data_IF_523834164126
#
_entry.id   IF_523834164126
#
_cell.length_a   1.000
_cell.length_b   1.000
_cell.length_c   1.000
_cell.angle_alpha   90.00
_cell.angle_beta   90.00
_cell.angle_gamma   90.00
#
_symmetry.space_group_name_H-M   'P 1'
#
loop_
_entity.id
_entity.type
_entity.pdbx_description
1 polymer ?
#
# COMPACT_ATOMS: atom_id res chain seq x y z
N UNK A 1 -14.53 71.39 63.51
CA UNK A 1 -14.04 70.36 63.04
C UNK A 1 -14.38 69.48 61.80
N UNK A 2 -13.75 70.18 60.41
CA UNK A 2 -14.37 69.66 59.51
C UNK A 2 -13.27 68.58 59.20
N UNK A 3 -13.32 66.98 58.67
CA UNK A 3 -12.85 66.42 57.87
C UNK A 3 -12.86 66.25 56.74
N UNK A 4 -11.63 66.62 56.19
CA UNK A 4 -11.82 66.70 54.76
C UNK A 4 -11.22 65.31 53.94
N UNK A 5 -11.99 64.56 53.31
CA UNK A 5 -11.67 63.15 52.59
C UNK A 5 -11.04 63.74 51.27
N UNK A 6 -9.87 63.41 50.60
CA UNK A 6 -8.99 63.61 50.05
C UNK A 6 -9.19 62.26 49.11
N UNK A 7 -9.96 61.56 47.98
CA UNK A 7 -10.23 60.61 46.93
C UNK A 7 -9.29 60.31 46.07
N UNK A 8 -8.28 59.60 46.68
CA UNK A 8 -6.95 59.45 45.63
C UNK A 8 -7.52 58.81 44.55
N UNK A 9 -7.70 59.05 43.25
CA UNK A 9 -8.06 58.20 42.26
C UNK A 9 -6.45 57.81 41.62
N UNK A 10 -6.40 56.60 41.15
CA UNK A 10 -5.52 56.13 40.56
C UNK A 10 -5.60 55.62 38.96
N UNK A 11 -4.99 55.78 38.33
CA UNK A 11 -4.97 56.17 37.06
C UNK A 11 -4.45 54.56 36.45
N UNK A 12 -5.22 53.84 36.67
CA UNK A 12 -4.46 52.20 36.33
C UNK A 12 -3.74 52.68 34.38
N UNK A 13 -3.28 52.71 33.63
CA UNK A 13 -2.64 53.10 32.43
C UNK A 13 -3.33 51.31 31.59
N UNK A 14 -4.72 51.89 31.23
CA UNK A 14 -5.35 50.82 30.78
C UNK A 14 -4.04 50.38 29.04
N UNK A 15 -3.18 49.44 29.49
CA UNK A 15 -2.66 48.85 28.28
C UNK A 15 -3.42 48.30 27.23
N UNK A 16 -3.39 49.41 26.25
CA UNK A 16 -4.04 48.87 25.07
C UNK A 16 -3.23 47.69 24.60
N UNK A 17 -3.74 46.13 24.90
CA UNK A 17 -3.46 44.88 24.40
C UNK A 17 -3.99 45.14 22.59
N UNK A 18 -2.53 45.69 22.03
CA UNK A 18 -3.17 45.72 20.63
C UNK A 18 -3.24 44.36 20.35
N UNK A 19 -4.58 43.76 20.11
CA UNK A 19 -4.68 42.30 19.50
C UNK A 19 -4.15 42.01 18.28
N UNK A 20 -3.15 41.26 18.03
CA UNK A 20 -2.98 41.70 16.83
C UNK A 20 -3.97 40.75 16.04
N UNK A 21 -4.04 41.47 15.44
CA UNK A 21 -5.51 40.95 14.47
C UNK A 21 -4.72 39.75 13.27
N UNK A 22 -4.92 38.62 13.65
CA UNK A 22 -4.60 37.72 12.73
C UNK A 22 -4.93 37.43 11.16
N UNK A 23 -4.27 37.74 10.09
CA UNK A 23 -5.07 37.57 8.62
C UNK A 23 -4.04 37.20 7.82
N UNK A 24 -3.89 37.66 6.91
CA UNK A 24 -3.37 37.15 5.26
C UNK A 24 -2.25 37.78 5.11
N UNK A 25 -1.93 39.23 5.49
CA UNK A 25 -1.00 40.46 5.85
C UNK A 25 0.12 40.04 6.73
N UNK A 26 -0.43 39.93 7.78
CA UNK A 26 0.48 39.49 9.42
C UNK A 26 1.05 38.25 9.87
N UNK A 27 0.23 36.79 9.10
CA UNK A 27 0.37 35.54 9.41
C UNK A 27 0.43 34.77 8.25
N UNK A 28 1.79 34.31 7.93
CA UNK A 28 1.63 32.93 7.35
C UNK A 28 0.54 32.08 6.66
N UNK A 29 0.02 31.59 5.97
CA UNK A 29 -1.31 30.74 5.62
C UNK A 29 -1.36 29.38 6.10
N UNK A 30 -0.23 28.96 5.93
CA UNK A 30 0.19 27.60 6.61
C UNK A 30 0.06 27.83 8.20
N UNK A 31 0.62 28.77 8.52
CA UNK A 31 0.77 28.67 10.38
C UNK A 31 -1.11 29.17 11.13
N UNK A 32 -1.88 29.69 9.55
CA UNK A 32 -3.17 30.38 10.32
C UNK A 32 -3.87 28.72 10.83
N UNK A 33 -4.89 28.61 11.87
CA UNK A 33 -5.64 27.69 12.54
C UNK A 33 -7.02 27.63 11.58
N UNK A 34 -7.53 26.41 10.55
CA UNK A 34 -8.27 26.57 9.95
C UNK A 34 -9.21 26.33 10.83
N UNK A 35 -10.74 26.57 10.06
CA UNK A 35 -12.20 26.48 11.22
C UNK A 35 -12.48 24.39 10.61
N UNK A 36 -11.90 23.65 10.39
CA UNK A 36 -11.89 22.35 10.06
C UNK A 36 -10.31 21.81 10.23
N UNK A 37 -10.26 20.48 10.56
CA UNK A 37 -9.65 19.21 10.72
C UNK A 37 -8.38 19.46 9.13
N UNK A 38 -7.34 19.54 9.53
CA UNK A 38 -6.76 19.53 8.01
C UNK A 38 -5.15 18.25 8.27
N UNK A 39 -4.62 17.69 7.23
CA UNK A 39 -3.67 16.91 7.41
C UNK A 39 -2.22 17.79 6.61
N UNK A 40 -2.07 18.49 6.91
CA UNK A 40 -0.86 19.59 6.26
C UNK A 40 -0.27 19.82 6.90
N UNK A 41 1.30 19.21 5.74
CA UNK A 41 2.79 19.37 6.82
C UNK A 41 3.22 18.07 6.29
N UNK A 42 4.87 18.35 6.94
CA UNK A 42 5.75 17.19 6.70
C UNK A 42 5.93 16.73 7.87
N UNK A 43 5.83 15.76 8.29
CA UNK A 43 6.18 14.74 9.15
C UNK A 43 7.56 14.55 9.62
N UNK A 44 7.96 14.21 10.80
CA UNK A 44 9.71 14.43 10.86
C UNK A 44 9.84 12.47 10.55
N UNK A 45 10.54 12.54 10.21
CA UNK A 45 11.40 11.12 9.60
C UNK A 45 11.52 9.75 10.93
N UNK A 46 11.54 9.77 12.06
CA UNK A 46 11.46 9.56 13.05
C UNK A 46 9.88 9.15 13.62
N UNK A 47 9.30 9.98 13.31
CA UNK A 47 7.85 10.03 13.49
C UNK A 47 7.15 8.61 12.40
N UNK A 48 7.78 9.13 11.57
CA UNK A 48 6.90 8.06 10.01
C UNK A 48 7.70 6.52 10.35
N UNK A 49 8.61 6.48 11.14
CA UNK A 49 9.62 5.18 11.33
C UNK A 49 8.47 4.41 12.37
N UNK A 50 8.59 5.37 13.55
CA UNK A 50 7.79 5.08 14.98
C UNK A 50 6.30 4.99 14.30
N UNK A 51 5.82 5.16 13.57
CA UNK A 51 4.41 5.03 12.83
C UNK A 51 4.21 3.03 12.42
N UNK A 52 5.17 2.77 11.63
CA UNK A 52 5.49 1.47 10.68
C UNK A 52 6.09 0.71 12.14
N UNK A 53 6.80 1.33 13.09
CA UNK A 53 7.15 0.39 14.08
C UNK A 53 6.11 -0.38 15.04
N UNK A 54 5.38 0.51 15.15
CA UNK A 54 3.60 0.49 15.47
C UNK A 54 3.23 -1.06 14.93
N UNK A 55 2.86 -0.89 13.96
CA UNK A 55 1.94 -2.09 12.96
C UNK A 55 3.11 -3.25 13.16
N UNK A 56 4.38 -3.09 12.92
CA UNK A 56 5.23 -4.38 13.20
C UNK A 56 5.07 -5.04 14.28
N UNK A 57 5.03 -4.08 15.34
CA UNK A 57 5.26 -4.61 16.96
C UNK A 57 3.45 -4.96 17.22
N UNK A 58 2.66 -4.83 16.26
CA UNK A 58 1.37 -5.18 16.61
C UNK A 58 1.62 -6.73 15.81
N UNK A 59 1.70 -6.72 14.88
CA UNK A 59 1.67 -7.91 13.77
C UNK A 59 2.39 -8.83 14.50
N UNK A 60 4.01 -8.70 14.86
CA UNK A 60 4.71 -9.62 15.57
C UNK A 60 3.89 -10.35 16.62
N UNK A 61 3.51 -9.76 17.39
CA UNK A 61 2.70 -10.24 18.39
C UNK A 61 1.29 -11.30 18.17
N UNK A 62 0.69 -10.54 17.24
CA UNK A 62 -0.54 -11.63 16.48
C UNK A 62 -0.78 -12.31 15.49
N UNK A 63 0.22 -12.37 14.85
CA UNK A 63 0.27 -13.23 13.71
C UNK A 63 1.71 -14.22 13.78
N UNK A 64 1.01 -15.59 13.85
CA UNK A 64 1.96 -16.78 14.58
C UNK A 64 2.90 -17.95 13.78
N UNK A 65 3.63 -18.05 13.66
CA UNK A 65 4.47 -19.02 12.35
C UNK A 65 4.59 -20.04 13.60
N UNK A 66 3.79 -20.83 13.68
CA UNK A 66 3.68 -22.19 14.73
C UNK A 66 2.26 -23.03 14.39
N UNK A 67 2.29 -24.17 14.75
CA UNK A 67 1.22 -25.12 14.45
C UNK A 67 0.53 -24.89 15.65
N UNK A 68 -0.91 -25.41 15.96
CA UNK A 68 -1.41 -25.92 16.90
C UNK A 68 -0.73 -27.00 17.62
N UNK A 69 -1.37 -27.34 18.94
CA UNK A 69 -1.42 -28.50 19.71
C UNK A 69 -1.34 -30.01 19.03
N UNK A 70 -2.81 -29.61 17.87
CA UNK A 70 -2.26 -31.14 16.93
C UNK A 70 -1.17 -31.18 16.08
N UNK A 71 -0.83 -30.21 15.69
CA UNK A 71 0.27 -30.20 14.87
C UNK A 71 -0.54 -29.86 13.08
N UNK A 72 -2.11 -30.30 13.24
CA UNK A 72 -2.63 -30.25 11.99
C UNK A 72 -3.22 -29.17 11.36
N UNK A 73 -2.90 -28.25 12.22
CA UNK A 73 -3.55 -26.60 11.99
C UNK A 73 -2.83 -26.17 12.22
N UNK A 74 -2.25 -24.20 11.54
CA UNK A 74 -2.17 -23.32 11.89
C UNK A 74 -2.05 -22.74 13.26
N UNK A 75 -1.23 -22.22 14.20
CA UNK A 75 -2.02 -21.23 15.48
C UNK A 75 -2.86 -19.81 14.76
N UNK A 76 -4.15 -19.75 15.42
CA UNK A 76 -5.14 -18.52 15.44
C UNK A 76 -4.39 -17.51 15.83
N UNK A 77 -4.20 -16.83 15.35
CA UNK A 77 -3.81 -15.49 15.38
C UNK A 77 -5.31 -14.11 15.31
N UNK A 78 -4.70 -13.21 15.05
CA UNK A 78 -5.59 -11.97 14.74
C UNK A 78 -5.95 -11.79 12.63
N UNK A 79 -5.04 -12.51 12.35
CA UNK A 79 -4.75 -12.57 10.99
C UNK A 79 -4.04 -14.23 10.42
N UNK A 80 -4.28 -14.45 9.28
CA UNK A 80 -3.84 -15.39 8.87
C UNK A 80 -2.26 -15.37 8.34
N UNK A 81 -1.84 -16.76 8.07
CA UNK A 81 -0.09 -16.65 8.28
C UNK A 81 0.33 -16.29 6.73
N UNK A 82 -0.82 -17.00 5.77
CA UNK A 82 -0.53 -17.15 4.38
C UNK A 82 -1.90 -16.51 4.09
N UNK A 83 -1.96 -15.97 3.22
CA UNK A 83 -2.66 -14.92 1.96
C UNK A 83 -1.99 -14.03 1.14
N UNK A 84 -2.89 -13.18 -0.17
CA UNK A 84 -2.62 -12.42 -1.10
C UNK A 84 -1.90 -11.60 -0.18
N UNK A 85 -2.45 -10.75 0.99
CA UNK A 85 -2.80 -9.69 1.99
C UNK A 85 -1.23 -9.89 2.68
N UNK A 86 -1.06 -10.88 2.79
CA UNK A 86 0.25 -11.43 3.27
C UNK A 86 1.79 -11.58 3.07
N UNK A 87 1.59 -11.76 1.49
CA UNK A 87 2.51 -11.56 0.67
C UNK A 87 3.00 -10.31 0.10
N UNK A 88 1.68 -9.50 0.21
CA UNK A 88 1.80 -8.09 0.49
C UNK A 88 2.81 -7.33 1.30
N UNK A 89 1.90 -7.70 2.55
CA UNK A 89 2.78 -7.62 4.00
C UNK A 89 4.46 -7.91 4.37
N UNK A 90 4.64 -9.36 3.52
CA UNK A 90 5.87 -9.54 3.46
C UNK A 90 6.99 -8.87 2.50
N UNK A 91 6.36 -8.44 1.35
CA UNK A 91 7.15 -7.68 0.83
C UNK A 91 7.46 -6.14 0.77
N UNK A 92 6.48 -5.59 1.85
CA UNK A 92 6.32 -4.33 2.63
C UNK A 92 7.22 -4.30 3.36
N UNK A 93 7.68 -5.43 4.26
CA UNK A 93 8.27 -5.44 6.04
C UNK A 93 10.08 -5.75 5.16
N UNK A 94 9.69 -6.60 4.26
CA UNK A 94 11.36 -6.41 3.21
C UNK A 94 11.96 -4.90 3.05
N UNK A 95 11.32 -4.38 2.12
CA UNK A 95 11.73 -2.85 1.76
C UNK A 95 11.88 -1.92 2.75
N UNK A 96 10.97 -2.07 4.17
CA UNK A 96 11.36 -1.43 5.52
C UNK A 96 12.51 -2.00 5.97
N UNK A 97 12.83 -2.85 6.11
CA UNK A 97 13.95 -3.56 6.66
C UNK A 97 15.41 -2.68 5.44
N UNK A 98 15.05 -2.87 4.00
CA UNK A 98 16.24 -2.36 3.54
C UNK A 98 16.63 -0.70 4.00
N UNK A 99 15.54 -0.07 4.00
CA UNK A 99 15.26 1.79 3.52
C UNK A 99 15.71 2.20 5.25
N UNK A 100 15.30 1.45 6.39
CA UNK A 100 15.11 1.59 7.56
C UNK A 100 16.82 1.17 8.18
N UNK A 101 17.36 0.28 7.94
CA UNK A 101 18.52 -0.65 8.33
C UNK A 101 17.84 -1.85 9.73
N UNK A 102 16.54 -1.53 10.00
CA UNK A 102 16.19 -2.45 11.42
C UNK A 102 15.92 -4.07 10.70
N UNK A 103 16.58 -4.62 10.86
CA UNK A 103 16.59 -6.08 11.27
C UNK A 103 15.28 -6.68 11.19
N UNK A 104 14.38 -6.35 12.17
CA UNK A 104 13.16 -6.72 12.96
C UNK A 104 12.28 -7.30 11.92
N UNK A 105 12.21 -6.25 10.62
CA UNK A 105 11.20 -6.31 9.59
C UNK A 105 11.80 -7.26 8.45
N UNK A 106 12.60 -7.51 7.96
CA UNK A 106 13.30 -8.62 7.84
C UNK A 106 12.86 -9.68 8.07
N UNK A 107 13.51 -9.73 9.81
CA UNK A 107 13.18 -11.09 10.23
C UNK A 107 11.56 -11.65 10.44
N UNK A 108 11.11 -10.43 10.47
CA UNK A 108 9.69 -10.66 10.35
C UNK A 108 8.86 -11.59 9.11
N UNK A 109 9.45 -10.96 8.18
CA UNK A 109 9.03 -11.75 6.37
C UNK A 109 9.35 -13.31 6.22
N UNK A 110 11.21 -13.06 6.68
CA UNK A 110 11.54 -14.21 6.71
C UNK A 110 11.41 -16.06 7.39
N UNK A 111 11.25 -15.48 8.84
CA UNK A 111 10.85 -16.38 9.94
C UNK A 111 9.56 -16.68 9.34
N UNK A 112 8.37 -16.11 8.77
CA UNK A 112 7.05 -16.73 8.41
C UNK A 112 6.99 -17.22 7.19
N UNK A 113 7.72 -16.92 6.14
CA UNK A 113 7.79 -17.73 5.21
C UNK A 113 8.54 -18.60 5.20
N UNK A 114 9.65 -18.87 5.64
CA UNK A 114 10.93 -20.00 6.18
C UNK A 114 9.63 -21.33 7.31
N UNK A 115 8.92 -21.31 7.67
CA UNK A 115 8.38 -21.88 8.63
C UNK A 115 7.40 -22.41 7.54
N UNK A 116 6.75 -21.76 6.66
CA UNK A 116 6.00 -22.47 5.42
C UNK A 116 6.67 -23.27 5.10
N UNK A 117 7.24 -22.94 4.19
CA UNK A 117 8.28 -23.44 3.37
C UNK A 117 8.86 -24.94 3.72
N UNK A 118 9.40 -25.19 5.73
CA UNK A 118 9.61 -25.94 6.58
C UNK A 118 8.39 -27.22 6.75
N UNK A 119 7.44 -26.48 6.29
CA UNK A 119 5.90 -27.17 6.48
C UNK A 119 5.48 -27.87 5.48
N UNK A 120 5.74 -27.57 4.16
CA UNK A 120 5.23 -27.62 3.17
C UNK A 120 5.15 -29.63 3.23
N UNK A 121 6.34 -29.65 3.22
CA UNK A 121 6.87 -31.05 3.03
C UNK A 121 5.57 -32.52 3.82
N UNK A 122 5.73 -31.84 4.91
CA UNK A 122 4.55 -32.74 5.54
C UNK A 122 3.40 -32.38 5.18
N UNK A 123 2.51 -31.01 5.50
CA UNK A 123 1.58 -30.91 4.37
C UNK A 123 0.94 -32.22 3.30
N UNK A 124 2.27 -31.87 2.43
CA UNK A 124 2.09 -32.64 1.49
C UNK A 124 1.85 -34.26 1.49
N UNK A 125 2.84 -34.79 2.69
CA UNK A 125 2.55 -36.03 2.72
C UNK A 125 1.06 -36.37 3.63
N UNK A 126 0.38 -35.60 4.33
CA UNK A 126 -0.38 -35.38 5.01
C UNK A 126 -1.70 -35.83 4.34
N UNK A 127 -1.53 -34.95 2.70
CA UNK A 127 -2.58 -34.48 1.94
C UNK A 127 -2.52 -36.42 0.96
N UNK A 128 -1.40 -36.37 0.53
CA UNK A 128 -1.44 -38.08 -0.33
C UNK A 128 -2.25 -38.98 0.58
N UNK A 129 -1.78 -38.92 1.58
CA UNK A 129 -2.21 -39.94 3.08
C UNK A 129 -4.07 -39.74 3.51
N UNK A 130 -5.13 -38.83 2.06
CA UNK A 130 -5.93 -38.40 2.59
C UNK A 130 -6.45 -37.44 3.81
N UNK A 131 -5.17 -37.60 4.34
CA UNK A 131 -5.84 -36.60 6.07
C UNK A 131 -6.43 -35.33 5.81
N UNK A 132 -7.10 -35.10 6.55
CA UNK A 132 -7.92 -33.72 6.76
C UNK A 132 -6.71 -32.78 6.96
N UNK A 133 -6.13 -31.45 6.18
CA UNK A 133 -5.42 -30.55 6.47
C UNK A 133 -5.97 -29.20 6.80
N UNK A 134 -5.08 -28.33 6.93
CA UNK A 134 -5.23 -26.81 7.57
C UNK A 134 -6.03 -26.44 6.07
N UNK A 135 -7.05 -25.45 6.25
CA UNK A 135 -6.91 -24.83 4.84
C UNK A 135 -5.75 -24.12 4.12
N UNK A 136 -5.62 -23.02 4.90
CA UNK A 136 -3.98 -22.02 4.31
C UNK A 136 -2.93 -22.99 3.97
N UNK A 137 -2.62 -24.21 4.67
CA UNK A 137 -1.60 -25.25 3.88
C UNK A 137 -2.23 -26.17 3.34
N UNK A 138 -3.27 -25.80 2.96
CA UNK A 138 -3.52 -26.42 1.15
C UNK A 138 -3.48 -25.60 0.50
N UNK A 139 -3.59 -24.56 0.81
CA UNK A 139 -3.66 -23.47 -0.27
C UNK A 139 -1.72 -23.46 -0.19
N UNK A 140 -1.20 -23.19 0.11
CA UNK A 140 0.30 -23.03 0.23
C UNK A 140 0.88 -24.41 -0.64
N UNK A 141 0.28 -25.66 -0.32
CA UNK A 141 1.23 -26.74 -0.99
C UNK A 141 0.19 -26.97 -2.00
N UNK A 142 -0.99 -26.81 -2.44
CA UNK A 142 -2.01 -27.22 -3.50
C UNK A 142 -2.74 -25.52 -4.13
N UNK A 143 -2.46 -24.42 -4.44
CA UNK A 143 -2.50 -23.95 -4.65
C UNK A 143 -3.88 -23.70 -6.09
N UNK A 144 -4.78 -23.08 -5.77
CA UNK A 144 -6.04 -23.13 -6.54
C UNK A 144 -6.59 -21.88 -7.50
N UNK A 145 -5.68 -20.45 -6.63
CA UNK A 145 -6.40 -19.62 -7.57
C UNK A 145 -5.15 -18.67 -7.13
N UNK A 146 -4.75 -17.49 -8.02
CA UNK A 146 -3.54 -16.68 -8.25
C UNK A 146 -3.53 -16.07 -6.37
N UNK A 147 -4.26 -15.71 -5.83
CA UNK A 147 -4.94 -15.14 -4.19
C UNK A 147 -4.16 -16.21 -3.46
N UNK A 148 -4.06 -17.50 -3.75
CA UNK A 148 -3.25 -18.20 -2.74
C UNK A 148 -2.03 -18.21 -2.77
N UNK A 149 -0.98 -17.62 -4.23
CA UNK A 149 0.22 -17.84 -4.80
C UNK A 149 1.14 -17.14 -4.74
N UNK A 150 0.01 -15.76 -5.83
CA UNK A 150 1.11 -14.74 -6.33
C UNK A 150 1.80 -13.80 -5.69
N UNK A 151 1.18 -12.64 -4.84
CA UNK A 151 1.87 -11.82 -3.97
C UNK A 151 2.77 -12.45 -2.93
N UNK A 152 2.20 -13.95 -2.34
CA UNK A 152 3.46 -14.54 -1.95
C UNK A 152 4.81 -15.00 -2.56
N UNK A 153 4.68 -16.01 -3.80
CA UNK A 153 5.86 -15.91 -4.98
C UNK A 153 6.49 -14.69 -4.75
N UNK A 154 6.24 -13.73 -4.87
CA UNK A 154 7.11 -12.26 -5.11
C UNK A 154 7.49 -11.63 -3.86
N UNK A 155 7.11 -12.08 -2.40
CA UNK A 155 7.55 -11.92 -1.70
C UNK A 155 8.60 -13.37 -1.37
N UNK A 156 8.55 -14.31 -1.60
CA UNK A 156 9.69 -15.32 -1.62
C UNK A 156 10.89 -14.94 -2.29
N UNK A 157 10.58 -14.87 -3.86
CA UNK A 157 11.87 -14.54 -4.67
C UNK A 157 12.66 -13.02 -4.30
N UNK A 158 11.65 -11.98 -3.26
CA UNK A 158 12.66 -10.92 -2.94
C UNK A 158 13.07 -11.13 -2.10
N UNK A 159 12.67 -12.12 -0.87
CA UNK A 159 13.78 -12.64 0.36
C UNK A 159 14.92 -13.38 0.23
N UNK A 160 14.86 -14.18 -0.93
CA UNK A 160 15.59 -15.09 -1.13
C UNK A 160 16.97 -14.44 -1.62
N UNK A 161 16.62 -12.94 -1.98
CA UNK A 161 17.72 -12.46 -2.94
C UNK A 161 19.00 -12.23 -1.28
N UNK A 162 18.19 -11.81 -0.57
CA UNK A 162 18.62 -11.35 0.93
C UNK A 162 19.17 -12.13 2.15
N UNK A 163 18.11 -13.36 1.66
CA UNK A 163 18.56 -14.62 2.95
C UNK A 163 20.02 -15.07 2.83
N UNK A 164 20.28 -15.49 4.01
CA UNK A 164 22.08 -15.64 4.17
C UNK A 164 21.51 -17.43 3.32
N UNK A 165 21.00 -18.52 3.34
CA UNK A 165 21.02 -19.47 3.08
C UNK A 165 20.44 -19.30 1.37
N UNK A 166 20.96 -18.52 0.46
CA UNK A 166 20.54 -18.26 -0.79
C UNK A 166 19.77 -19.37 -1.78
N UNK A 167 20.60 -20.95 -1.28
CA UNK A 167 20.32 -22.03 -2.27
C UNK A 167 19.74 -23.08 -0.97
N UNK A 168 18.60 -22.98 -0.38
CA UNK A 168 17.32 -23.39 0.11
C UNK A 168 16.68 -23.88 -0.89
N UNK A 169 16.82 -25.01 -0.81
CA UNK A 169 15.85 -26.36 -1.49
C UNK A 169 14.79 -26.11 -1.09
N UNK A 170 14.02 -25.54 0.04
CA UNK A 170 12.76 -25.87 0.34
C UNK A 170 12.04 -24.36 -0.10
N UNK A 171 12.77 -23.40 0.05
CA UNK A 171 12.35 -22.24 -0.60
C UNK A 171 12.14 -22.34 -2.28
N UNK A 172 12.79 -22.66 -3.08
CA UNK A 172 12.82 -23.07 -4.17
C UNK A 172 11.85 -23.95 -4.35
N UNK A 173 12.00 -25.17 -3.98
CA UNK A 173 10.67 -25.82 -4.12
C UNK A 173 9.50 -25.38 -3.96
N UNK A 174 9.34 -24.40 -3.24
CA UNK A 174 8.21 -23.58 -2.59
C UNK A 174 7.64 -22.51 -3.68
N UNK A 175 8.83 -21.37 -4.09
CA UNK A 175 8.48 -20.78 -5.46
C UNK A 175 8.59 -21.71 -6.91
N UNK A 176 9.22 -22.80 -6.94
CA UNK A 176 8.62 -23.39 -8.20
C UNK A 176 7.65 -23.70 -8.49
N UNK A 177 6.44 -24.01 -6.98
CA UNK A 177 5.30 -24.76 -7.35
C UNK A 177 4.20 -23.43 -7.21
N UNK A 178 4.45 -22.45 -6.50
CA UNK A 178 3.66 -21.54 -6.78
C UNK A 178 3.67 -20.85 -8.23
N UNK A 179 4.81 -20.39 -8.85
CA UNK A 179 5.29 -20.13 -10.37
C UNK A 179 4.58 -21.16 -11.32
N UNK A 180 4.64 -22.45 -10.84
CA UNK A 180 3.84 -23.55 -11.84
C UNK A 180 2.68 -23.33 -11.74
N UNK A 181 1.73 -22.81 -10.50
CA UNK A 181 0.56 -22.44 -11.00
C UNK A 181 0.09 -21.30 -11.28
N UNK A 182 0.99 -20.67 -10.97
CA UNK A 182 0.83 -19.39 -12.27
C UNK A 182 1.07 -19.59 -13.61
N UNK A 183 1.98 -19.60 -13.68
CA UNK A 183 2.35 -19.72 -15.31
C UNK A 183 1.41 -20.93 -16.12
N UNK A 184 1.17 -22.04 -15.45
CA UNK A 184 0.82 -23.29 -16.23
C UNK A 184 -0.20 -23.76 -16.15
N UNK A 185 -0.97 -23.19 -14.57
CA UNK A 185 -1.72 -24.06 -14.22
C UNK A 185 -3.49 -23.12 -13.92
N UNK A 186 -2.97 -21.69 -14.18
CA UNK A 186 -4.01 -20.57 -13.62
C UNK A 186 -4.98 -20.57 -14.59
N UNK A 187 -6.20 -20.52 -14.63
CA UNK A 187 -7.34 -20.56 -15.75
C UNK A 187 -7.55 -19.19 -16.69
N UNK A 188 -7.29 -19.11 -18.00
CA UNK A 188 -7.09 -18.56 -18.84
C UNK A 188 -8.41 -18.52 -20.14
N UNK A 189 -8.55 -17.38 -20.74
CA UNK A 189 -9.26 -17.19 -21.87
C UNK A 189 -8.06 -17.54 -23.19
N UNK A 190 -9.07 -17.87 -24.17
CA UNK A 190 -8.65 -18.38 -25.45
C UNK A 190 -7.47 -17.11 -26.30
N UNK A 191 -7.21 -15.99 -25.47
CA UNK A 191 -6.27 -15.10 -25.95
C UNK A 191 -5.20 -15.25 -24.70
N UNK A 192 -5.13 -16.29 -24.11
CA UNK A 192 -4.28 -16.23 -22.80
C UNK A 192 -4.45 -15.57 -21.76
N UNK A 193 -5.25 -14.63 -21.51
CA UNK A 193 -5.41 -13.92 -20.14
C UNK A 193 -5.70 -14.48 -19.64
N UNK A 194 -4.97 -13.95 -18.00
CA UNK A 194 -5.30 -14.91 -16.79
C UNK A 194 -7.22 -14.21 -16.50
N UNK A 195 -8.24 -15.38 -16.47
CA UNK A 195 -9.83 -14.94 -15.44
C UNK A 195 -9.91 -16.07 -14.49
N UNK A 196 -10.80 -15.62 -13.98
CA UNK A 196 -11.61 -16.62 -12.76
C UNK A 196 -12.29 -17.64 -12.91
N UNK A 197 -12.55 -18.51 -12.78
CA UNK A 197 -13.78 -19.83 -12.50
C UNK A 197 -14.58 -18.97 -11.35
N UNK A 198 -14.18 -18.61 -10.59
CA UNK A 198 -14.91 -18.42 -9.25
C UNK A 198 -14.49 -16.98 -8.52
N UNK A 199 -15.39 -16.69 -8.14
CA UNK A 199 -16.74 -16.99 -7.30
C UNK A 199 -17.91 -17.04 -8.75
N UNK A 200 -16.92 -15.73 -9.55
CA UNK A 200 -18.05 -15.86 -10.88
C UNK A 200 -17.12 -16.30 -11.86
N UNK A 201 -17.47 -17.42 -12.49
CA UNK A 201 -16.89 -17.77 -13.90
C UNK A 201 -17.30 -16.93 -15.07
N UNK A 202 -16.09 -16.88 -15.72
CA UNK A 202 -15.24 -16.07 -17.07
C UNK A 202 -15.45 -14.26 -16.96
N UNK A 203 -14.85 -14.37 -15.37
CA UNK A 203 -14.63 -12.95 -15.07
C UNK A 203 -13.42 -12.58 -15.26
N UNK A 204 -12.51 -11.42 -15.81
CA UNK A 204 -11.08 -10.78 -15.08
C UNK A 204 -11.20 -9.46 -14.10
N UNK A 205 -10.68 -9.82 -13.01
CA UNK A 205 -10.56 -8.78 -12.16
C UNK A 205 -9.11 -8.47 -12.22
N UNK A 206 -9.16 -7.03 -11.77
CA UNK A 206 -8.11 -6.37 -11.95
C UNK A 206 -6.95 -6.59 -10.64
N UNK A 207 -7.83 -6.88 -9.55
CA UNK A 207 -6.82 -7.48 -8.64
C UNK A 207 -5.55 -8.29 -9.21
N UNK A 208 -6.29 -9.51 -10.15
CA UNK A 208 -5.29 -10.47 -10.59
C UNK A 208 -4.15 -10.12 -11.83
N UNK A 209 -3.70 -8.62 -12.13
CA UNK A 209 -2.67 -7.66 -12.16
C UNK A 209 -1.90 -8.08 -11.47
N UNK A 210 -2.07 -7.99 -10.28
CA UNK A 210 -1.30 -7.86 -9.22
C UNK A 210 -0.86 -9.58 -8.83
N UNK A 211 -1.91 -9.98 -8.37
CA UNK A 211 -1.54 -11.19 -7.91
C UNK A 211 -0.64 -12.55 -8.98
N UNK A 212 -1.00 -11.63 -10.28
CA UNK A 212 0.12 -13.22 -11.08
C UNK A 212 1.00 -12.49 -11.94
N UNK A 213 1.04 -11.16 -12.43
CA UNK A 213 2.03 -10.30 -13.24
C UNK A 213 3.49 -10.46 -12.73
N UNK A 214 3.35 -9.63 -11.43
CA UNK A 214 4.66 -9.35 -10.69
C UNK A 214 5.42 -10.47 -10.61
N UNK A 215 5.18 -11.87 -10.06
CA UNK A 215 5.51 -12.99 -9.82
C UNK A 215 6.35 -13.65 -11.06
N UNK A 216 5.67 -13.63 -12.36
CA UNK A 216 5.71 -14.15 -13.52
C UNK A 216 7.54 -12.93 -14.43
N UNK A 217 7.37 -11.53 -13.78
CA UNK A 217 8.50 -11.14 -14.11
C UNK A 217 9.48 -11.15 -13.06
N UNK A 218 9.38 -11.18 -11.65
CA UNK A 218 10.10 -11.73 -10.82
C UNK A 218 10.85 -13.08 -11.31
N UNK A 219 10.15 -14.07 -11.48
CA UNK A 219 10.94 -15.40 -11.66
C UNK A 219 11.62 -15.38 -13.27
N UNK A 220 11.77 -14.11 -13.87
CA UNK A 220 12.41 -14.27 -15.23
C UNK A 220 11.38 -14.29 -16.45
N UNK A 221 10.06 -14.55 -16.21
CA UNK A 221 9.49 -14.31 -17.65
C UNK A 221 8.45 -13.32 -17.57
N UNK A 222 9.32 -12.24 -18.08
CA UNK A 222 8.71 -10.90 -18.12
C UNK A 222 8.31 -10.72 -19.69
N UNK A 223 8.66 -10.98 -20.72
CA UNK A 223 7.89 -11.05 -21.79
C UNK A 223 6.26 -11.64 -21.39
N UNK A 224 6.09 -12.83 -20.71
CA UNK A 224 4.72 -13.06 -21.06
C UNK A 224 4.04 -12.21 -19.61
N UNK A 225 4.97 -11.55 -18.57
CA UNK A 225 4.19 -10.45 -17.60
C UNK A 225 3.93 -9.52 -18.22
N UNK A 226 4.10 -8.68 -19.41
CA UNK A 226 4.19 -7.47 -20.35
C UNK A 226 3.36 -7.76 -21.43
N UNK A 227 2.72 -9.12 -21.63
CA UNK A 227 1.91 -9.98 -21.96
C UNK A 227 0.36 -9.71 -21.63
N UNK A 228 1.17 -10.04 -20.42
CA UNK A 228 -0.64 -10.24 -19.52
C UNK A 228 -1.23 -8.61 -19.33
N UNK A 229 -0.08 -7.76 -18.86
CA UNK A 229 -0.53 -6.27 -18.71
C UNK A 229 -0.86 -5.52 -19.65
N UNK A 230 -0.78 -5.88 -20.62
CA UNK A 230 -1.38 -5.96 -22.10
C UNK A 230 -2.60 -5.96 -22.31
N UNK A 231 -3.04 -7.51 -21.91
CA UNK A 231 -4.15 -7.89 -21.81
C UNK A 231 -5.22 -7.35 -21.11
N UNK A 232 -4.84 -7.03 -19.85
CA UNK A 232 -5.44 -6.03 -18.69
C UNK A 232 -5.97 -4.89 -18.76
N UNK A 233 -4.72 -4.11 -19.65
CA UNK A 233 -5.38 -2.97 -19.80
C UNK A 233 -6.12 -2.70 -21.46
N UNK A 234 -6.07 -3.43 -22.54
CA UNK A 234 -6.90 -3.70 -23.39
C UNK A 234 -8.07 -3.52 -23.00
N UNK A 235 -8.93 -4.67 -21.79
CA UNK A 235 -10.26 -4.85 -22.03
C UNK A 235 -10.46 -4.02 -20.41
N UNK A 236 -9.41 -3.44 -19.67
CA UNK A 236 -10.21 -2.46 -18.38
C UNK A 236 -9.96 -1.28 -18.21
N UNK A 237 -9.12 -0.44 -19.29
CA UNK A 237 -8.50 0.93 -18.96
C UNK A 237 -9.40 1.68 -19.66
N UNK A 238 -10.36 2.56 -19.35
CA UNK A 238 -11.10 3.64 -19.65
C UNK A 238 -10.29 4.98 -19.74
N UNK A 239 -9.95 5.34 -20.91
CA UNK A 239 -8.71 6.77 -21.46
C UNK A 239 -9.55 7.57 -21.03
N UNK A 240 -10.50 7.98 -21.20
CA UNK A 240 -11.52 9.49 -20.42
C UNK A 240 -11.35 9.80 -19.86
N UNK A 241 -10.96 8.48 -18.51
CA UNK A 241 -10.91 8.46 -16.89
C UNK A 241 -9.43 8.87 -16.66
N UNK A 242 -8.50 8.23 -17.42
CA UNK A 242 -7.50 7.46 -16.73
C UNK A 242 -7.40 6.45 -15.95
N UNK A 243 -8.13 5.81 -15.40
CA UNK A 243 -8.74 4.33 -14.54
C UNK A 243 -8.90 3.54 -15.05
N UNK A 244 -8.50 2.47 -14.56
CA UNK A 244 -9.07 1.13 -14.80
C UNK A 244 -10.33 0.79 -14.05
N UNK A 245 -11.34 0.13 -14.56
CA UNK A 245 -12.67 -0.84 -14.40
C UNK A 245 -12.48 -1.98 -13.32
N UNK A 246 -12.96 -2.14 -12.54
CA UNK A 246 -12.74 -3.45 -11.44
C UNK A 246 -12.41 -4.75 -12.24
N UNK A 247 -13.42 -4.90 -13.09
CA UNK A 247 -14.09 -5.95 -13.72
C UNK A 247 -14.07 -6.12 -15.27
N UNK A 248 -14.21 -7.59 -15.91
CA UNK A 248 -14.32 -7.28 -17.08
C UNK A 248 -14.76 -8.41 -17.32
N UNK A 249 -16.27 -8.95 -17.88
CA UNK A 249 -16.67 -10.55 -18.47
C UNK A 249 -16.93 -10.26 -19.90
N UNK A 250 -16.98 -10.98 -20.60
CA UNK A 250 -17.27 -11.59 -21.88
C UNK A 250 -19.18 -12.10 -22.09
N UNK A 251 -19.78 -10.85 -22.02
CA UNK A 251 -21.36 -10.65 -22.14
C UNK A 251 -21.71 -9.64 -23.46
N UNK A 252 -22.49 -10.48 -23.77
CA UNK A 252 -23.27 -10.58 -25.07
C UNK A 252 -23.53 -8.81 -25.33
N UNK A 253 -24.07 -8.19 -24.05
CA UNK A 253 -24.75 -7.15 -24.00
C UNK A 253 -23.93 -5.78 -23.98
N UNK A 254 -22.28 -6.08 -24.22
CA UNK A 254 -21.24 -5.42 -23.38
C UNK A 254 -21.17 -4.45 -22.55
N UNK A 255 -21.67 -5.26 -21.35
CA UNK A 255 -22.35 -4.59 -20.05
C UNK A 255 -21.22 -4.89 -19.20
N UNK A 256 -20.17 -4.32 -18.38
CA UNK A 256 -18.93 -5.18 -17.79
C UNK A 256 -19.31 -4.24 -16.35
N UNK A 257 -18.78 -4.66 -15.49
CA UNK A 257 -18.57 -4.04 -13.84
C UNK A 257 -17.56 -2.35 -14.28
N UNK A 258 -18.53 -1.47 -14.69
CA UNK A 258 -17.58 -0.28 -15.06
C UNK A 258 -17.62 0.78 -13.63
N UNK A 259 -16.91 0.24 -12.34
CA UNK A 259 -16.77 0.67 -11.09
C UNK A 259 -15.43 1.03 -11.24
N UNK A 260 -14.88 2.38 -10.37
CA UNK A 260 -13.08 2.00 -10.12
C UNK A 260 -12.97 2.61 -9.05
N UNK A 261 -13.32 1.08 -8.32
CA UNK A 261 -12.65 0.70 -7.12
C UNK A 261 -10.85 1.16 -6.67
N UNK A 262 -11.38 1.78 -5.56
CA UNK A 262 -9.70 2.42 -5.13
C UNK A 262 -8.60 1.14 -5.02
N UNK A 263 -9.56 0.62 -4.58
CA UNK A 263 -8.00 -1.13 -3.92
C UNK A 263 -7.38 -1.40 -5.50
N UNK A 264 -8.63 -1.36 -6.66
CA UNK A 264 -8.48 -2.47 -7.30
C UNK A 264 -7.23 -1.01 -8.50
N UNK A 265 -8.08 -0.18 -8.67
CA UNK A 265 -6.75 0.87 -9.19
C UNK A 265 -5.16 0.60 -8.61
N UNK A 266 -5.32 0.63 -7.56
CA UNK A 266 -4.32 0.37 -6.41
C UNK A 266 -3.40 -0.62 -6.80
N UNK A 267 -4.18 -2.25 -7.25
CA UNK A 267 -3.15 -3.19 -7.46
C UNK A 267 -2.57 -3.01 -9.03
N UNK A 268 -3.40 -2.17 -9.70
CA UNK A 268 -2.84 -1.62 -11.40
C UNK A 268 -1.64 -0.72 -10.95
N UNK A 269 -1.74 -0.22 -10.30
CA UNK A 269 -0.50 0.73 -10.40
C UNK A 269 0.61 0.21 -9.58
N UNK A 270 -0.04 -0.51 -8.62
CA UNK A 270 1.03 -1.45 -7.84
C UNK A 270 1.97 -2.42 -8.98
N UNK A 271 1.42 -3.34 -9.57
CA UNK A 271 1.82 -4.08 -10.79
C UNK A 271 2.63 -3.33 -11.54
N UNK A 272 2.51 -2.12 -12.03
CA UNK A 272 3.40 -1.26 -13.36
C UNK A 272 5.03 -1.00 -11.90
N UNK A 273 4.84 -0.72 -11.13
CA UNK A 273 5.90 0.02 -9.79
C UNK A 273 6.60 -1.61 -9.94
N UNK A 274 6.14 -2.70 -9.57
CA UNK A 274 6.66 -4.19 -9.44
C UNK A 274 7.37 -4.60 -10.91
N UNK A 275 6.58 -4.52 -11.96
CA UNK A 275 7.27 -4.22 -13.34
C UNK A 275 8.47 -3.25 -13.71
N UNK A 276 8.45 -1.99 -13.68
CA UNK A 276 9.34 -1.32 -13.89
C UNK A 276 10.97 -1.42 -12.78
N UNK A 277 10.27 -2.07 -11.56
CA UNK A 277 11.51 -2.66 -10.63
C UNK A 277 12.46 -3.59 -11.15
N UNK A 278 11.52 -4.53 -11.64
CA UNK A 278 12.44 -5.56 -12.63
C UNK A 278 13.30 -5.27 -14.02
N UNK A 279 12.72 -4.21 -14.66
CA UNK A 279 12.97 -3.52 -15.88
C UNK A 279 12.23 -2.24 -16.57
N UNK A 280 12.97 -1.28 -16.44
CA UNK A 280 12.28 0.24 -16.65
C UNK A 280 12.03 0.46 -18.54
N UNK A 281 10.81 -0.25 -18.58
CA UNK A 281 10.26 -0.49 -20.19
C UNK A 281 9.53 0.55 -20.40
N UNK A 282 9.66 1.61 -20.77
CA UNK A 282 9.45 2.98 -21.50
C UNK A 282 7.24 2.88 -21.55
N UNK A 283 7.03 1.75 -22.02
CA UNK A 283 5.54 1.18 -22.08
C UNK A 283 4.42 1.26 -20.61
N UNK A 284 5.73 0.16 -19.63
CA UNK A 284 4.99 0.59 -18.69
C UNK A 284 5.03 1.64 -17.92
N UNK A 285 5.97 2.57 -17.83
CA UNK A 285 6.38 3.83 -17.72
C UNK A 285 5.21 4.83 -17.93
N UNK A 286 5.21 4.80 -19.24
CA UNK A 286 3.96 5.78 -19.94
C UNK A 286 2.17 5.22 -19.29
N UNK A 287 1.76 3.93 -19.34
CA UNK A 287 1.04 3.57 -18.71
C UNK A 287 1.02 3.86 -17.11
N UNK A 288 2.03 3.72 -16.27
CA UNK A 288 1.89 4.48 -14.96
C UNK A 288 1.72 6.12 -15.00
N UNK A 289 2.38 6.39 -15.69
CA UNK A 289 2.40 8.27 -15.93
C UNK A 289 0.84 8.72 -15.65
N UNK A 290 0.45 7.66 -17.09
CA UNK A 290 -0.83 8.21 -17.34
C UNK A 290 -2.11 7.66 -16.63
N UNK A 291 -2.13 6.68 -15.56
CA UNK A 291 -2.82 6.17 -14.94
C UNK A 291 -2.68 7.08 -13.63
N UNK A 292 -1.09 7.38 -12.80
CA UNK A 292 -0.88 8.56 -12.11
C UNK A 292 -1.92 10.00 -11.95
N UNK A 293 -1.51 10.33 -13.46
CA UNK A 293 -2.72 12.00 -13.86
C UNK A 293 -4.36 11.49 -13.52
N UNK A 294 -4.63 10.54 -13.47
CA UNK A 294 -6.26 10.10 -13.24
C UNK A 294 -6.28 10.20 -11.43
N UNK A 295 -5.44 9.51 -11.10
CA UNK A 295 -5.77 9.20 -9.67
C UNK A 295 -5.64 10.57 -8.92
N UNK A 296 -4.39 11.29 -9.28
CA UNK A 296 -4.07 12.81 -9.01
C UNK A 296 -5.11 13.93 -8.67
N UNK A 297 -5.97 13.65 -9.61
CA UNK A 297 -7.28 14.64 -9.98
C UNK A 297 -8.21 13.86 -9.59
N UNK A 298 -8.33 12.86 -8.26
CA UNK A 298 -9.34 12.86 -7.55
C UNK A 298 -8.45 12.62 -6.23
N UNK A 299 -7.69 12.83 -5.35
CA UNK A 299 -7.40 13.03 -4.44
C UNK A 299 -8.36 13.66 -3.37
N UNK A 300 -8.77 13.47 -2.28
CA UNK A 300 -9.45 14.53 -1.42
C UNK A 300 -8.60 15.67 -0.80
N UNK A 301 -9.43 16.66 -0.56
CA UNK A 301 -8.78 17.34 0.65
C UNK A 301 -7.75 16.85 1.68
N UNK A 302 -8.34 15.74 2.15
CA UNK A 302 -7.75 15.29 3.09
C UNK A 302 -6.43 14.34 3.14
N UNK A 303 -6.24 14.44 1.65
CA UNK A 303 -5.47 13.24 1.12
C UNK A 303 -5.23 12.07 0.70
N UNK A 304 -6.27 12.08 0.64
CA UNK A 304 -7.31 10.36 0.66
C UNK A 304 -7.85 9.93 -0.82
N UNK A 305 -8.22 8.97 -1.11
CA UNK A 305 -9.23 8.64 -1.71
C UNK A 305 -10.54 8.02 -1.66
N UNK A 306 -11.18 8.39 -2.15
CA UNK A 306 -12.50 7.59 -2.43
C UNK A 306 -12.99 5.81 -2.34
N UNK A 307 -13.69 5.20 -2.07
CA UNK A 307 -13.52 3.93 -2.02
C UNK A 307 -14.06 3.73 -3.52
N UNK A 308 -14.79 4.15 -4.13
CA UNK A 308 -14.95 4.21 -5.46
C UNK A 308 -14.73 5.64 -5.95
N UNK A 309 -13.73 5.91 -6.54
CA UNK A 309 -12.37 6.92 -6.87
C UNK A 309 -13.44 7.92 -8.17
N UNK A 310 -14.48 7.85 -8.67
CA UNK A 310 -15.45 8.99 -9.02
C UNK A 310 -16.73 9.21 -8.51
N UNK A 311 -16.52 8.73 -7.22
CA UNK A 311 -17.90 8.87 -6.77
C UNK A 311 -17.31 9.92 -4.70
N UNK A 312 -17.33 11.09 -5.03
CA UNK A 312 -17.14 11.31 -3.68
C UNK A 312 -17.87 11.36 -2.75
N UNK A 313 -19.02 10.72 -2.69
CA UNK A 313 -20.22 10.64 -1.36
C UNK A 313 -20.42 9.03 -0.83
N UNK A 314 -18.77 8.16 -1.82
CA UNK A 314 -18.60 7.15 -0.84
C UNK A 314 -17.34 7.75 0.47
N UNK A 315 -16.88 6.70 1.34
CA UNK A 315 -15.84 6.79 1.83
C UNK A 315 -14.93 6.83 1.80
N UNK A 316 -13.60 7.74 2.20
CA UNK A 316 -12.44 7.81 2.01
C UNK A 316 -11.77 6.54 2.75
N UNK A 317 -11.07 5.82 1.72
CA UNK A 317 -10.54 4.47 1.95
C UNK A 317 -8.77 4.47 2.51
N UNK A 318 -8.42 3.77 3.61
CA UNK A 318 -6.98 3.65 3.93
C UNK A 318 -6.25 3.02 2.80
N UNK A 319 -6.59 1.53 1.98
CA UNK A 319 -5.66 1.05 1.73
C UNK A 319 -5.38 1.25 0.46
N UNK A 320 -6.33 1.49 -0.20
CA UNK A 320 -6.05 2.27 -1.56
C UNK A 320 -5.21 3.56 -1.72
N UNK A 321 -5.51 4.26 -0.23
CA UNK A 321 -4.59 5.94 0.07
C UNK A 321 -3.14 5.12 0.53
N UNK A 322 -2.76 4.30 0.89
CA UNK A 322 -1.41 3.85 1.24
C UNK A 322 -0.82 3.31 0.18
N UNK A 323 -1.78 2.37 -0.64
CA UNK A 323 -1.07 2.32 -1.99
C UNK A 323 -0.99 3.01 -2.70
N UNK A 324 -1.28 4.30 -2.67
CA UNK A 324 -1.37 5.34 -3.83
C UNK A 324 -0.26 6.38 -3.30
N UNK A 325 0.15 6.72 -2.22
CA UNK A 325 0.98 6.98 -1.83
C UNK A 325 2.51 6.32 -1.51
N UNK A 326 2.33 4.91 -1.27
CA UNK A 326 3.82 4.10 -1.62
C UNK A 326 4.29 4.48 -3.02
N UNK A 327 2.85 3.96 -4.17
CA UNK A 327 3.38 4.65 -5.88
C UNK A 327 4.21 5.39 -5.92
N UNK A 328 3.73 6.91 -5.85
CA UNK A 328 4.22 7.84 -5.63
C UNK A 328 5.51 8.29 -4.70
N UNK A 329 5.76 7.97 -3.91
CA UNK A 329 6.55 8.15 -3.29
C UNK A 329 7.86 6.96 -3.72
N UNK A 330 7.78 5.67 -3.94
CA UNK A 330 8.67 5.00 -4.52
C UNK A 330 9.01 5.30 -5.98
N UNK A 331 7.77 6.02 -7.12
CA UNK A 331 8.49 6.54 -8.08
C UNK A 331 9.06 8.10 -7.90
N UNK A 332 9.09 8.63 -7.06
CA UNK A 332 9.78 9.73 -6.95
C UNK A 332 10.85 9.54 -6.10
N UNK A 333 11.32 7.87 -5.61
CA UNK A 333 12.89 7.76 -4.91
C UNK A 333 13.65 6.96 -6.50
N UNK A 334 12.69 6.57 -7.27
CA UNK A 334 13.40 5.86 -8.40
C UNK A 334 13.60 6.63 -9.49
N UNK A 335 13.20 8.08 -9.12
CA UNK A 335 13.23 9.37 -10.25
C UNK A 335 12.47 8.69 -11.63
N UNK A 336 11.41 7.98 -11.83
CA UNK A 336 10.12 7.48 -12.70
C UNK A 336 9.33 8.78 -12.82
N UNK A 337 9.55 9.54 -11.62
CA UNK A 337 8.50 11.16 -11.80
C UNK A 337 9.46 12.29 -11.10
N UNK A 338 9.25 13.45 -11.35
CA UNK A 338 9.66 14.73 -10.66
C UNK A 338 8.91 14.41 -9.10
N UNK A 339 9.77 15.16 -8.48
CA UNK A 339 9.26 15.23 -7.44
C UNK A 339 8.37 16.37 -7.19
N UNK A 340 8.53 17.86 -7.58
CA UNK A 340 8.10 18.73 -7.79
C UNK A 340 6.41 19.11 -7.41
N UNK A 341 5.88 18.05 -8.50
CA UNK A 341 4.54 18.01 -8.78
C UNK A 341 3.44 17.60 -8.45
N UNK A 342 4.22 16.53 -7.30
CA UNK A 342 3.65 15.30 -6.53
C UNK A 342 3.82 15.11 -5.27
N UNK A 343 4.84 15.51 -4.91
CA UNK A 343 5.61 15.38 -3.47
C UNK A 343 4.44 15.96 -2.31
N UNK A 344 3.83 17.27 -2.26
CA UNK A 344 2.62 17.31 -1.96
C UNK A 344 1.52 16.40 -1.29
N UNK A 345 1.25 15.99 -2.92
CA UNK A 345 0.25 15.37 -2.75
C UNK A 345 0.45 13.83 -1.94
N UNK A 346 1.97 13.67 -1.89
CA UNK A 346 2.66 12.40 -1.67
C UNK A 346 3.01 12.79 0.23
N UNK A 347 2.71 13.17 0.86
CA UNK A 347 2.68 13.86 1.96
C UNK A 347 1.74 14.12 2.37
N UNK A 348 0.57 14.49 1.79
CA UNK A 348 -0.39 14.47 2.10
C UNK A 348 -1.49 12.90 2.76
N UNK A 349 -1.51 12.62 1.17
CA UNK A 349 -1.32 11.28 1.65
C UNK A 349 -1.05 9.74 2.73
N UNK A 350 -0.02 10.13 2.71
CA UNK A 350 0.64 9.81 3.96
C UNK A 350 0.27 10.05 5.36
N UNK A 351 0.61 11.70 5.17
CA UNK A 351 -0.41 11.97 6.94
C UNK A 351 -1.67 11.61 7.11
N UNK A 352 -2.80 11.40 6.14
CA UNK A 352 -3.90 10.77 6.34
C UNK A 352 -3.66 9.25 6.71
N UNK A 353 -3.08 8.42 5.82
CA UNK A 353 -2.72 7.25 6.59
C UNK A 353 -1.89 6.86 7.62
N UNK A 354 -1.27 7.88 8.09
CA UNK A 354 -0.43 7.67 9.49
C UNK A 354 -1.43 8.66 10.37
N UNK A 355 -2.62 8.72 9.92
CA UNK A 355 -3.39 9.64 11.15
C UNK A 355 -4.32 8.00 11.47
N UNK A 356 -4.26 7.19 10.78
CA UNK A 356 -5.03 5.93 10.75
C UNK A 356 -4.68 5.27 11.20
N UNK A 357 -3.51 5.34 11.72
CA UNK A 357 -2.70 4.27 12.57
C UNK A 357 -3.30 4.38 14.15
N UNK A 358 -3.10 3.12 15.01
CA UNK A 358 -4.04 3.65 16.24
C UNK A 358 -2.34 3.57 17.28
N UNK A 359 -2.66 3.15 18.19
CA UNK A 359 -1.18 3.80 19.45
C UNK A 359 -1.07 2.64 19.47
N UNK A 360 -1.74 1.35 19.62
CA UNK A 360 -1.79 0.04 19.76
C UNK A 360 -1.25 -1.01 17.88
N UNK A 361 -1.34 -0.24 16.95
CA UNK A 361 -0.30 -0.35 15.93
C UNK A 361 -1.49 -1.07 14.47
N UNK A 362 -2.53 -1.16 14.92
CA UNK A 362 -3.52 -1.04 14.09
C UNK A 362 -4.08 -0.29 13.06
N UNK A 363 -4.79 -0.59 11.87
CA UNK A 363 -4.93 0.11 10.89
C UNK A 363 -6.68 0.26 10.19
N UNK A 364 -7.26 1.69 10.88
CA UNK A 364 -8.31 1.59 10.92
C UNK A 364 -8.88 2.17 9.48
N UNK A 365 -10.06 2.41 9.20
CA UNK A 365 -10.51 3.05 7.52
C UNK A 365 -10.51 1.98 6.45
N UNK A 366 -9.44 0.76 6.53
CA UNK A 366 -9.68 -0.08 5.77
C UNK A 366 -10.56 -0.89 4.76
N UNK A 367 -11.14 -1.19 4.10
CA UNK A 367 -12.19 -1.57 3.42
C UNK A 367 -12.11 -3.17 3.47
N UNK A 368 -12.59 -4.20 3.92
CA UNK A 368 -12.73 -5.45 4.17
C UNK A 368 -12.52 -5.98 2.41
N UNK A 369 -12.17 -7.72 2.61
CA UNK A 369 -12.20 -8.52 1.31
C UNK A 369 -13.32 -7.81 0.44
N UNK A 370 -13.08 -7.67 -1.39
CA UNK A 370 -14.41 -7.53 -1.51
C UNK A 370 -14.03 -7.83 -3.00
N UNK A 371 -15.28 -8.54 -3.06
CA UNK A 371 -15.75 -8.91 -4.75
C UNK A 371 -15.97 -8.05 -6.05
N UNK A 372 -15.87 -8.68 -7.08
CA UNK A 372 -16.79 -8.03 -7.83
C UNK A 372 -18.42 -8.05 -8.22
N UNK A 373 -18.40 -6.89 -8.27
CA UNK A 373 -20.08 -6.52 -8.76
C UNK A 373 -20.65 -5.54 -9.81
N UNK A 374 -21.41 -6.11 -9.68
CA UNK A 374 -22.35 -4.93 -10.80
C UNK A 374 -23.43 -4.01 -10.58
N UNK A 375 -23.83 -3.60 -9.55
CA UNK A 375 -24.38 -2.38 -8.44
C UNK A 375 -22.82 -1.51 -8.15
N UNK A 376 -23.49 0.08 -8.01
CA UNK A 376 -22.40 0.97 -7.07
C UNK A 376 -22.65 0.39 -5.50
N UNK A 377 -23.85 0.50 -5.18
CA UNK A 377 -24.24 -0.01 -3.97
C UNK A 377 -23.27 -0.70 -3.05
N UNK A 378 -22.95 -2.21 -3.54
CA UNK A 378 -22.57 -3.08 -3.22
C UNK A 378 -20.69 -2.40 -2.80
N UNK A 379 -20.31 -1.74 -3.56
CA UNK A 379 -18.44 -1.02 -3.03
C UNK A 379 -19.29 0.05 -2.14
N UNK A 380 -20.23 0.78 -2.38
CA UNK A 380 -20.48 1.93 -1.10
C UNK A 380 -20.83 1.69 0.04
N UNK A 381 -21.72 0.49 0.16
CA UNK A 381 -21.51 0.23 1.65
C UNK A 381 -20.46 -1.14 1.86
N UNK A 382 -19.06 -1.55 1.44
CA UNK A 382 -18.25 -2.20 1.81
C UNK A 382 -18.08 -2.03 3.36
N UNK A 383 -18.31 -2.88 4.43
CA UNK A 383 -17.66 -2.11 5.48
C UNK A 383 -16.43 -2.02 5.55
N UNK A 384 -15.64 -0.71 6.59
CA UNK A 384 -14.28 -1.25 7.04
C UNK A 384 -13.89 -1.82 8.52
N UNK A 385 -12.15 -2.37 8.56
CA UNK A 385 -12.69 -2.68 10.02
C UNK A 385 -11.17 -3.06 9.80
N UNK A 386 -10.79 -2.45 11.32
CA UNK A 386 -9.41 -3.17 11.81
C UNK A 386 -8.87 -4.19 11.35
N UNK A 387 -9.24 -5.29 11.37
CA UNK A 387 -9.06 -6.35 11.08
C UNK A 387 -8.78 -7.08 10.04
N UNK A 388 -9.33 -5.99 8.93
CA UNK A 388 -9.03 -6.24 6.86
C UNK A 388 -7.20 -6.04 6.93
N UNK A 389 -7.03 -7.03 6.66
CA UNK A 389 -5.41 -7.49 6.01
C UNK A 389 -4.72 -6.41 5.34
N UNK A 390 -5.80 -5.96 4.15
CA UNK A 390 -5.19 -5.59 3.29
C UNK A 390 -4.67 -3.78 3.69
N UNK A 391 -5.11 -3.07 4.97
CA UNK A 391 -4.47 -1.84 5.27
C UNK A 391 -2.89 -2.46 5.49
N UNK A 392 -1.98 -3.25 6.43
CA UNK A 392 -0.89 -3.20 6.51
C UNK A 392 0.04 -3.63 5.91
N UNK A 393 0.27 -4.33 4.65
CA UNK A 393 0.81 -4.11 3.87
C UNK A 393 1.30 -2.59 2.75
N UNK A 394 0.38 -2.32 2.34
CA UNK A 394 0.27 -1.15 1.62
C UNK A 394 0.90 0.02 3.06
N UNK A 395 0.50 0.27 4.07
CA UNK A 395 0.76 1.05 4.70
C UNK A 395 2.24 1.28 5.12
N UNK A 396 2.69 -0.12 6.08
CA UNK A 396 4.33 -0.21 6.14
C UNK A 396 5.27 0.12 4.65
N UNK A 397 4.42 -0.17 3.20
CA UNK A 397 5.14 0.08 2.30
C UNK A 397 5.38 1.75 2.14
N UNK A 398 4.43 2.07 1.89
CA UNK A 398 4.32 3.96 2.02
C UNK A 398 4.72 4.44 3.42
N UNK A 399 5.01 4.04 4.17
CA UNK A 399 5.90 4.84 5.70
C UNK A 399 7.62 4.51 4.91
N UNK A 400 7.70 3.28 4.71
CA UNK A 400 9.13 2.88 4.02
C UNK A 400 9.66 3.96 2.84
N UNK A 401 8.57 4.05 2.11
CA UNK A 401 9.12 5.34 0.55
C UNK A 401 9.26 6.33 1.10
N UNK A 402 8.51 6.85 2.32
CA UNK A 402 8.51 8.13 2.73
C UNK A 402 9.83 8.33 3.64
N UNK A 403 10.30 7.42 3.88
CA UNK A 403 11.28 7.45 5.18
C UNK A 403 12.33 7.63 4.28
N UNK A 404 12.41 6.58 3.23
CA UNK A 404 13.21 6.88 2.47
C UNK A 404 13.57 8.79 1.35
N UNK A 405 12.63 8.77 1.21
CA UNK A 405 12.42 10.46 1.19
C UNK A 405 13.20 11.32 2.17
N UNK A 406 12.52 11.77 3.03
CA UNK A 406 12.98 12.09 4.22
C UNK A 406 14.17 11.60 5.00
N UNK A 407 15.32 10.73 4.13
CA UNK A 407 16.46 10.50 4.47
C UNK A 407 17.58 10.90 3.42
N UNK A 408 17.09 11.13 2.04
CA UNK A 408 17.66 11.77 1.07
C UNK A 408 17.46 13.15 0.66
N UNK A 409 16.41 13.73 0.94
CA UNK A 409 16.01 15.14 0.50
C UNK A 409 15.22 15.77 2.01
N UNK A 410 15.30 17.11 2.03
CA UNK A 410 15.22 18.12 2.75
C UNK A 410 13.48 18.48 2.49
N UNK A 411 12.92 18.35 3.06
CA UNK A 411 11.27 18.94 2.70
C UNK A 411 10.73 20.27 3.57
N UNK A 412 10.45 21.47 3.36
CA UNK A 412 10.05 22.58 4.02
C UNK A 412 8.88 23.37 2.72
N UNK A 413 7.68 23.47 3.74
CA UNK A 413 6.42 24.30 3.65
C UNK A 413 6.59 25.85 3.94
N UNK A 414 6.28 26.48 2.84
CA UNK A 414 5.81 27.70 2.83
C UNK A 414 4.15 28.75 2.65
N UNK A 415 3.82 29.45 2.49
CA UNK A 415 2.85 30.19 1.99
C UNK A 415 2.32 29.51 0.71
N UNK A 416 3.24 29.28 -0.05
CA UNK A 416 2.56 29.47 -1.59
C UNK A 416 3.56 28.05 -2.52
N UNK A 417 4.41 27.37 -1.89
CA UNK A 417 4.51 26.10 -2.43
C UNK A 417 5.59 24.99 -1.01
N UNK A 418 5.26 23.73 -1.65
CA UNK A 418 6.65 22.90 -0.99
C UNK A 418 7.74 22.56 -1.65
N UNK A 419 8.78 23.14 -1.20
CA UNK A 419 10.40 23.32 -1.06
C UNK A 419 10.80 21.88 -0.76
N UNK A 420 11.66 21.28 -1.82
CA UNK A 420 11.94 19.62 -2.46
C UNK A 420 13.29 20.41 -2.30
N UNK A 421 14.87 19.30 -1.65
CA UNK A 421 15.70 19.88 -1.73
C UNK A 421 16.49 18.71 -1.54
N UNK A 422 17.84 18.05 -1.82
CA UNK A 422 19.01 16.71 -1.02
C UNK A 422 19.21 17.54 0.14
N UNK A 423 19.39 16.58 1.12
CA UNK A 423 20.01 16.83 2.23
C UNK A 423 21.59 16.05 2.15
N UNK A 424 22.93 16.29 2.96
CA UNK A 424 23.96 15.30 2.84
C UNK A 424 23.52 14.47 3.92
N UNK A 425 23.86 13.53 3.53
CA UNK A 425 23.39 12.61 4.45
C UNK A 425 24.72 11.84 5.74
N UNK A 426 26.03 12.57 5.76
CA UNK A 426 26.50 12.82 6.91
C UNK A 426 25.91 13.64 7.81
N UNK A 427 25.44 14.56 7.53
CA UNK A 427 25.03 15.54 8.45
C UNK A 427 23.12 15.88 9.04
N UNK A 428 22.11 15.19 7.78
CA UNK A 428 21.27 15.56 7.68
C UNK A 428 20.88 17.09 7.30
N UNK A 429 21.97 18.13 6.95
CA UNK A 429 21.97 18.71 6.31
C UNK A 429 21.32 19.19 5.18
N UNK A 430 20.54 20.41 4.73
CA UNK A 430 20.26 20.18 3.39
C UNK A 430 21.37 20.98 2.43
N UNK A 431 21.36 20.31 1.11
CA UNK A 431 22.99 20.87 0.52
C UNK A 431 21.79 21.37 -0.45
N UNK A 432 22.03 23.21 -0.79
CA UNK A 432 21.58 23.99 -1.08
C UNK A 432 22.22 24.06 -2.42
N UNK A 433 21.58 24.40 -3.62
CA UNK A 433 22.05 24.49 -4.97
C UNK A 433 22.93 25.41 -4.95
N UNK A 434 24.31 25.62 -5.23
CA UNK A 434 25.17 26.87 -5.76
C UNK A 434 24.59 26.49 -7.09
N UNK A 435 24.22 27.89 -7.77
CA UNK A 435 24.02 29.11 -8.53
C UNK A 435 25.31 28.84 -9.16
#
# INVERSE_FOLDING_TARGET
MKLTFAALMAFLPLSCMSQNVVNDATTPLHLMKPAYKYNYGVMDRKDVKSSIDRILDYLDKTTFAELDETGKHLRKGDFRLTSYEWGVTYSAMLRAGEVTGDARYTKYAIDRMDFLCKQAPRFIKMKNEGEDIDVLMEQVVSPDALDDCGAICCAMIKAKGIKENKNDKLWQEQIDRYYDFIAHKEYRYSDGQFARLRPVKNTVWLDDMFMGIPALALHGDYDEALRQFRLFREKMWVKEKSLYRHGWTPTESGYHPSFFWGRANGWALLTACELLDVKEDPYILDCFKQHLNGLMALQSSDGAWHQLLDRNDTYLETSCTAIYAYCLAHAINKGWIEAEPYIGQTLLAWNYVAAHITDSGQVEGTCVGTGLAFDPAFYAYRPVNNYAAHGYGPVIWAGAEIYAILSTHCIKTNDSAVHYYPVDPKTDNPIFYVE
#
